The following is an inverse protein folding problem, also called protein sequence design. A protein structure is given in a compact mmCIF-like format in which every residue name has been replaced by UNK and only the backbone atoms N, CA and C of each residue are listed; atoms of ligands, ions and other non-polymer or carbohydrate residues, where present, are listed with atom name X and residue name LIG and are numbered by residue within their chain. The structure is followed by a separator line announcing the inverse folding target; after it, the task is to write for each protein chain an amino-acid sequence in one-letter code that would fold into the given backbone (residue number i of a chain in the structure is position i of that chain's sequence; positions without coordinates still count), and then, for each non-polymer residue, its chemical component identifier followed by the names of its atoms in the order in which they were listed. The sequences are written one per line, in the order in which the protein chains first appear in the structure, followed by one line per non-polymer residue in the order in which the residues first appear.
data_IF_926829824420
#
_entry.id   IF_926829824420
#
_cell.length_a   1.000
_cell.length_b   1.000
_cell.length_c   1.000
_cell.angle_alpha   90.00
_cell.angle_beta   90.00
_cell.angle_gamma   90.00
#
_symmetry.space_group_name_H-M   'P 1'
#
loop_
_entity.id
_entity.type
_entity.pdbx_description
1 polymer ?
#
# COMPACT_ATOMS: atom_id res chain seq x y z
N UNK A 1 -1.85 5.14 8.97
CA UNK A 1 -2.34 6.06 7.35
C UNK A 1 -2.48 5.19 6.61
N UNK A 2 -2.85 5.07 5.38
CA UNK A 2 -3.23 4.69 3.87
C UNK A 2 -1.82 4.06 3.25
N UNK A 3 -0.82 4.91 3.39
CA UNK A 3 0.65 4.68 2.65
C UNK A 3 1.46 3.54 3.57
N UNK A 4 1.16 3.85 5.09
CA UNK A 4 1.99 2.89 6.10
C UNK A 4 1.09 1.27 6.13
N UNK A 5 -0.33 1.20 5.48
CA UNK A 5 -1.21 0.01 5.44
C UNK A 5 -0.37 -0.73 3.95
N UNK A 6 -0.28 0.17 3.10
CA UNK A 6 0.54 -0.47 2.04
C UNK A 6 1.96 -1.09 2.37
N UNK A 7 2.76 -0.15 2.60
CA UNK A 7 3.93 -0.77 3.34
C UNK A 7 4.02 -1.91 3.80
N UNK A 8 2.89 -2.48 4.89
CA UNK A 8 2.44 -3.27 5.77
C UNK A 8 2.57 -4.80 4.78
N UNK A 9 1.35 -4.35 3.68
CA UNK A 9 0.86 -5.81 2.93
C UNK A 9 2.22 -5.74 1.85
N UNK A 10 2.81 -4.65 1.41
CA UNK A 10 4.21 -4.94 0.55
C UNK A 10 5.02 -6.36 1.66
N UNK A 11 5.04 -5.81 2.64
CA UNK A 11 6.21 -6.27 3.79
C UNK A 11 5.93 -7.87 4.16
N UNK A 12 4.54 -7.81 3.82
CA UNK A 12 3.67 -9.19 4.28
C UNK A 12 3.95 -10.35 3.20
N UNK A 13 3.95 -9.39 2.10
CA UNK A 13 4.04 -10.35 0.46
C UNK A 13 5.62 -10.78 0.66
N UNK A 14 6.86 -10.25 1.32
CA UNK A 14 8.49 -10.26 1.21
C UNK A 14 8.69 -9.80 -0.09
N UNK A 15 7.89 -8.38 -0.90
CA UNK A 15 7.96 -7.68 -2.06
C UNK A 15 9.19 -6.54 -1.26
N UNK A 16 10.07 -6.39 -2.32
CA UNK A 16 10.97 -4.98 -2.45
C UNK A 16 9.96 -3.62 -2.70
N UNK A 17 10.55 -2.51 -2.35
CA UNK A 17 9.96 -1.56 -2.84
C UNK A 17 10.89 -1.52 -4.27
N UNK A 18 11.18 -2.06 -5.01
CA UNK A 18 12.16 -1.89 -6.26
C UNK A 18 11.18 -3.40 -7.00
N UNK A 19 10.92 -4.41 -6.66
CA UNK A 19 9.96 -5.52 -6.72
C UNK A 19 8.31 -4.13 -7.39
N UNK A 20 7.93 -3.87 -6.28
CA UNK A 20 6.78 -3.46 -6.75
C UNK A 20 6.46 -2.12 -7.63
N UNK A 21 7.55 -1.37 -7.58
CA UNK A 21 7.74 -0.32 -8.51
C UNK A 21 8.13 -0.88 -9.75
N UNK A 22 8.84 -2.18 -10.69
CA UNK A 22 8.57 -2.20 -11.48
C UNK A 22 7.34 -3.24 -12.00
N UNK A 23 6.61 -3.77 -11.02
CA UNK A 23 5.39 -4.44 -10.99
C UNK A 23 4.61 -3.17 -11.71
N UNK A 24 4.23 -2.29 -11.25
CA UNK A 24 3.05 -1.27 -10.79
C UNK A 24 3.59 -0.48 -12.17
N UNK A 25 4.60 -0.23 -12.71
CA UNK A 25 5.32 0.57 -13.84
C UNK A 25 5.42 1.78 -13.19
N UNK A 26 5.96 2.29 -12.40
CA UNK A 26 6.20 3.12 -11.96
C UNK A 26 7.35 3.78 -10.87
N UNK A 27 7.92 5.10 -10.56
CA UNK A 27 8.98 4.76 -9.70
C UNK A 27 9.29 4.39 -8.59
N UNK A 28 10.79 3.74 -8.14
CA UNK A 28 10.57 3.53 -6.85
C UNK A 28 10.48 4.72 -5.41
N UNK A 29 10.77 5.77 -6.28
CA UNK A 29 10.60 6.82 -5.18
C UNK A 29 9.12 7.56 -5.15
N UNK A 30 8.19 6.89 -6.24
CA UNK A 30 6.50 6.95 -5.78
C UNK A 30 6.45 6.03 -4.73
N UNK A 31 6.64 4.91 -5.52
CA UNK A 31 6.25 4.14 -3.85
C UNK A 31 6.86 4.54 -2.27
N UNK A 32 8.32 4.64 -2.64
CA UNK A 32 8.33 5.28 -1.49
C UNK A 32 7.60 6.76 -0.45
N UNK A 33 7.41 7.89 -1.64
CA UNK A 33 6.29 8.84 -1.33
C UNK A 33 4.90 8.44 -0.95
N UNK A 34 4.59 7.43 -1.31
CA UNK A 34 3.23 6.98 -0.98
C UNK A 34 3.18 6.08 0.32
N UNK A 35 3.83 4.79 0.73
CA UNK A 35 4.26 4.79 1.75
C UNK A 35 4.42 5.18 2.77
N UNK A 36 4.79 6.33 2.85
CA UNK A 36 4.98 7.77 3.67
C UNK A 36 4.10 8.78 3.70
N UNK A 37 3.12 8.68 3.32
CA UNK A 37 1.83 9.45 3.40
C UNK A 37 2.18 10.64 2.29
N UNK A 38 2.85 10.74 1.63
CA UNK A 38 3.35 11.72 0.24
C UNK A 38 3.00 11.47 -1.03
N UNK A 39 2.66 12.88 -2.14
CA UNK A 39 2.35 12.38 -3.00
C UNK A 39 1.56 11.19 -3.65
N UNK A 40 -0.14 11.21 -2.81
CA UNK A 40 -1.10 10.54 -3.07
C UNK A 40 -2.33 10.63 -4.79
N UNK A 41 -0.96 10.23 -5.87
CA UNK A 41 -1.85 10.42 -6.68
C UNK A 41 -2.90 8.69 -6.89
N UNK A 42 -4.19 9.14 -6.77
CA UNK A 42 -5.00 7.63 -6.93
C UNK A 42 -4.46 6.60 -8.37
N UNK A 43 -4.35 7.02 -9.12
CA UNK A 43 -3.71 6.46 -10.55
C UNK A 43 -1.95 5.51 -9.95
N UNK A 44 -1.23 6.12 -8.99
CA UNK A 44 -0.32 5.44 -8.65
C UNK A 44 -0.45 4.85 -7.76
N UNK A 45 -1.59 4.80 -6.86
CA UNK A 45 -2.33 3.89 -5.60
C UNK A 45 -2.94 2.30 -6.16
N UNK A 46 -3.46 2.95 -6.92
CA UNK A 46 -4.17 1.89 -7.84
C UNK A 46 -2.75 1.37 -8.07
N UNK A 47 -2.20 1.20 -9.49
CA UNK A 47 -0.94 0.66 -10.05
C UNK A 47 -0.63 -0.35 -9.01
N UNK A 48 0.01 0.19 -7.77
CA UNK A 48 0.80 0.02 -6.50
C UNK A 48 0.20 -1.30 -5.77
N UNK A 49 -1.26 -0.95 -5.86
CA UNK A 49 -2.17 -2.06 -5.10
C UNK A 49 -2.23 -3.09 -6.09
N UNK A 50 -2.53 -3.15 -7.33
CA UNK A 50 -2.50 -3.74 -8.49
C UNK A 50 -1.35 -4.91 -8.75
N UNK A 51 0.13 -3.99 -8.66
CA UNK A 51 1.15 -4.98 -8.59
C UNK A 51 1.47 -5.85 -7.22
N UNK A 52 0.88 -5.41 -5.83
CA UNK A 52 0.40 -6.44 -4.74
C UNK A 52 -0.77 -7.26 -4.64
N UNK A 53 -1.26 -7.88 -5.99
CA UNK A 53 -1.93 -8.64 -6.41
C UNK A 53 -3.31 -8.40 -5.73
N UNK A 54 -4.13 -6.95 -5.46
CA UNK A 54 -5.10 -6.79 -5.20
C UNK A 54 -5.59 -5.83 -6.31
N UNK A 55 -7.15 -5.63 -6.08
CA UNK A 55 -8.09 -4.71 -6.77
C UNK A 55 -7.84 -3.77 -5.25
N UNK A 56 -8.85 -2.58 -6.09
CA UNK A 56 -9.39 -1.26 -4.96
C UNK A 56 -10.11 -1.77 -3.94
N UNK A 57 -11.07 -2.71 -4.42
CA UNK A 57 -12.02 -2.83 -3.61
C UNK A 57 -11.64 -4.06 -1.83
N UNK A 58 -11.27 -4.87 -2.71
CA UNK A 58 -10.57 -6.16 -1.86
C UNK A 58 -9.39 -4.55 -0.80
N UNK A 59 -8.59 -4.31 -1.74
CA UNK A 59 -7.84 -3.15 -0.69
C UNK A 59 -8.08 -1.86 0.41
N UNK A 60 -9.57 -1.82 -0.04
CA UNK A 60 -10.14 -1.04 0.81
C UNK A 60 -10.86 -1.51 1.95
N UNK A 61 -11.58 -2.74 1.94
CA UNK A 61 -11.92 -3.46 2.63
C UNK A 61 -11.00 -4.11 4.11
N UNK A 62 -9.81 -4.51 3.24
CA UNK A 62 -8.79 -5.17 3.87
C UNK A 62 -7.78 -3.45 5.29
N UNK A 63 -8.22 -2.68 4.12
CA UNK A 63 -7.65 -1.38 5.10
C UNK A 63 -8.40 -1.03 6.59
N UNK A 64 -9.68 -1.26 6.06
CA UNK A 64 -10.97 -0.79 7.00
C UNK A 64 -10.58 -1.79 8.41
N UNK A 65 -10.33 -3.16 7.87
CA UNK A 65 -10.33 -4.16 8.86
C UNK A 65 -8.88 -3.76 9.39
N UNK A 66 -8.16 -3.24 8.92
CA UNK A 66 -6.68 -3.35 9.59
C UNK A 66 -6.75 -1.99 10.51
N UNK A 67 -7.33 -0.77 10.32
CA UNK A 67 -7.84 0.06 11.11
C UNK A 67 -8.36 0.07 12.31
N UNK A 68 -9.04 -1.08 12.03
CA UNK A 68 -10.56 -1.77 13.61
C UNK A 68 -9.43 -2.17 14.12
N UNK A 69 -7.83 -3.39 13.87
CA UNK A 69 -7.00 -3.99 14.69
C UNK A 69 -6.11 -2.91 15.09
N UNK A 70 -5.65 -1.72 14.39
CA UNK A 70 -4.52 -0.36 15.26
C UNK A 70 -5.27 -0.16 16.39
N UNK A 71 -6.74 0.10 16.14
CA UNK A 71 -7.15 1.15 17.02
C UNK A 71 -7.15 -0.22 18.46
N UNK A 72 -7.82 -1.18 18.46
CA UNK A 72 -8.18 -1.77 19.85
C UNK A 72 -6.74 -2.23 20.56
N UNK A 73 -5.37 -1.86 19.84
CA UNK A 73 -4.27 -2.13 20.58
C UNK A 73 -3.91 -1.05 21.50
N UNK A 74 -4.65 0.03 21.20
CA UNK A 74 -4.40 1.53 21.86
C UNK A 74 -5.34 2.05 23.13
N UNK A 75 -6.52 0.48 23.12
CA UNK A 75 -7.29 1.06 24.11
C UNK A 75 -7.37 -0.39 25.35
#
# INVERSE_FOLDING_TARGET
MIGEFVKHLRSKKRLTVIEVSYHADVSATTVYALERGRDFKNSNLERIVQALGLDMIDFYQLYGTWLSTKKKSVS
#
